data_IF_205171781521
#
_entry.id   IF_205171781521
#
_cell.length_a   1.000
_cell.length_b   1.000
_cell.length_c   1.000
_cell.angle_alpha   90.00
_cell.angle_beta   90.00
_cell.angle_gamma   90.00
#
_symmetry.space_group_name_H-M   'P 1'
#
loop_
_entity.id
_entity.type
_entity.pdbx_description
1 polymer ?
#
# COMPACT_ATOMS: atom_id res chain seq x y z
N UNK A 1 11.95 -11.49 -6.30
CA UNK A 1 10.96 -10.57 -8.13
C UNK A 1 12.22 -10.60 -8.51
N UNK A 2 13.14 -9.72 -8.53
CA UNK A 2 14.45 -9.67 -8.92
C UNK A 2 15.08 -10.84 -9.96
N UNK A 3 15.16 -11.89 -8.89
CA UNK A 3 16.05 -12.60 -9.08
C UNK A 3 15.52 -13.85 -10.12
N UNK A 4 14.19 -13.67 -9.85
CA UNK A 4 13.47 -14.56 -11.38
C UNK A 4 13.27 -14.00 -12.32
N UNK A 5 13.98 -12.46 -13.00
CA UNK A 5 13.58 -12.08 -14.01
C UNK A 5 14.96 -11.81 -14.12
N UNK A 6 15.72 -12.19 -13.61
CA UNK A 6 17.59 -11.89 -13.85
C UNK A 6 17.80 -10.51 -14.21
N UNK A 7 17.21 -9.11 -13.18
CA UNK A 7 17.35 -7.84 -13.50
C UNK A 7 18.40 -7.57 -12.58
N UNK A 8 19.37 -6.73 -12.77
CA UNK A 8 20.09 -5.86 -11.93
C UNK A 8 19.94 -4.90 -11.09
N UNK A 9 18.46 -5.03 -10.72
CA UNK A 9 17.55 -3.95 -9.99
C UNK A 9 18.37 -3.57 -8.57
N UNK A 10 18.87 -2.70 -7.91
CA UNK A 10 19.26 -2.14 -6.39
C UNK A 10 18.08 -2.47 -5.65
N UNK A 11 17.91 -3.97 -4.68
CA UNK A 11 16.67 -4.54 -3.72
C UNK A 11 16.22 -3.38 -2.53
N UNK A 12 16.47 -2.22 -2.73
CA UNK A 12 16.07 -1.24 -2.06
C UNK A 12 14.70 -0.56 -2.67
N UNK A 13 14.54 -1.08 -4.15
CA UNK A 13 13.16 -0.50 -4.17
C UNK A 13 12.33 -1.44 -4.29
N UNK A 14 11.35 -1.04 -3.29
CA UNK A 14 9.94 -1.99 -2.94
C UNK A 14 8.72 -1.84 -3.95
N UNK A 15 8.70 -0.34 -5.01
CA UNK A 15 8.18 -0.11 -5.92
C UNK A 15 7.79 -1.07 -7.20
N UNK A 16 7.08 -1.69 -7.79
CA UNK A 16 7.38 -1.59 -8.89
C UNK A 16 7.83 -0.75 -10.14
N UNK A 17 8.90 -0.99 -10.80
CA UNK A 17 8.50 -0.41 -12.15
C UNK A 17 8.33 -0.48 -13.25
N UNK A 18 7.77 0.31 -14.31
CA UNK A 18 7.49 0.19 -15.39
C UNK A 18 7.94 -1.07 -16.11
N UNK A 19 9.34 -1.25 -16.24
CA UNK A 19 10.02 -2.00 -16.97
C UNK A 19 10.03 -3.61 -15.99
N UNK A 20 9.47 -4.15 -14.94
CA UNK A 20 9.51 -5.27 -14.12
C UNK A 20 8.39 -5.76 -14.94
N UNK A 21 7.03 -4.79 -15.01
CA UNK A 21 5.87 -5.12 -15.73
C UNK A 21 6.51 -5.71 -17.43
N UNK A 22 6.83 -4.73 -18.30
CA UNK A 22 7.40 -5.31 -19.71
C UNK A 22 8.32 -6.76 -19.77
N UNK A 23 8.89 -6.78 -18.41
CA UNK A 23 9.98 -8.46 -18.15
C UNK A 23 9.00 -9.48 -17.68
N UNK A 24 7.84 -9.20 -17.20
CA UNK A 24 7.07 -9.93 -16.88
C UNK A 24 5.98 -10.53 -18.11
N UNK A 25 5.60 -9.54 -18.87
CA UNK A 25 5.42 -9.75 -20.02
C UNK A 25 6.02 -10.58 -21.48
N UNK A 26 7.49 -10.35 -21.26
CA UNK A 26 8.15 -11.12 -21.95
C UNK A 26 8.16 -12.52 -21.62
N UNK A 27 8.58 -12.46 -20.10
CA UNK A 27 8.63 -14.12 -19.71
C UNK A 27 7.20 -15.00 -20.38
N UNK A 28 6.33 -13.63 -19.82
CA UNK A 28 4.60 -14.89 -19.78
C UNK A 28 4.80 -14.81 -21.67
N UNK A 29 4.93 -14.51 -22.04
CA UNK A 29 4.76 -14.79 -23.93
C UNK A 29 5.72 -15.84 -24.39
N UNK A 30 7.11 -15.98 -23.42
CA UNK A 30 7.69 -17.04 -24.00
C UNK A 30 7.38 -18.45 -23.34
N UNK A 31 6.81 -18.08 -22.29
CA UNK A 31 5.87 -19.44 -21.42
C UNK A 31 4.90 -19.98 -22.32
N UNK A 32 4.15 -18.97 -23.19
CA UNK A 32 2.97 -19.08 -24.00
C UNK A 32 3.43 -20.10 -25.35
N UNK A 33 5.12 -19.88 -25.69
CA UNK A 33 5.37 -20.61 -26.85
C UNK A 33 5.81 -21.56 -26.62
N UNK A 34 5.52 -22.34 -25.37
CA UNK A 34 6.78 -23.45 -24.80
C UNK A 34 8.08 -23.24 -24.48
N UNK A 35 8.77 -21.66 -24.53
CA UNK A 35 10.06 -21.40 -24.14
C UNK A 35 9.91 -21.33 -22.49
N UNK A 36 10.55 -21.88 -21.97
CA UNK A 36 10.81 -21.71 -20.22
C UNK A 36 10.22 -22.94 -19.55
N UNK A 37 10.78 -23.31 -18.14
CA UNK A 37 9.91 -23.79 -17.52
C UNK A 37 9.02 -23.26 -16.65
N UNK A 38 8.06 -24.49 -16.23
CA UNK A 38 6.80 -23.87 -15.83
C UNK A 38 7.62 -23.54 -14.03
N UNK A 39 7.00 -22.70 -13.61
CA UNK A 39 7.61 -22.68 -11.97
C UNK A 39 6.98 -23.59 -11.16
N UNK A 40 7.41 -24.45 -10.59
CA UNK A 40 6.51 -25.42 -9.51
C UNK A 40 5.99 -25.13 -8.05
N UNK A 41 4.77 -24.32 -8.20
CA UNK A 41 4.13 -23.72 -6.96
C UNK A 41 4.87 -24.74 -5.17
N UNK A 42 5.08 -26.00 -5.52
CA UNK A 42 5.30 -26.69 -4.86
C UNK A 42 6.62 -26.63 -4.10
N UNK A 43 7.87 -26.21 -4.59
CA UNK A 43 9.10 -25.73 -4.91
C UNK A 43 9.45 -25.23 -3.06
N UNK A 44 9.97 -25.15 -2.03
CA UNK A 44 9.81 -24.71 -0.98
C UNK A 44 11.00 -23.78 -1.31
N UNK A 45 11.67 -23.11 -2.06
CA UNK A 45 11.71 -21.58 -2.33
C UNK A 45 10.65 -20.70 -2.77
N UNK A 46 9.58 -21.21 -3.29
CA UNK A 46 8.26 -20.52 -3.82
C UNK A 46 7.24 -20.20 -2.21
N UNK A 47 7.79 -21.10 -1.18
CA UNK A 47 6.94 -21.20 -0.10
C UNK A 47 7.70 -19.85 1.12
N UNK A 48 6.81 -19.00 1.22
CA UNK A 48 7.63 -17.75 2.55
C UNK A 48 6.97 -18.65 3.90
N UNK A 49 8.06 -18.88 4.65
CA UNK A 49 7.39 -19.19 6.11
C UNK A 49 7.49 -18.37 6.76
N UNK A 50 6.02 -18.04 7.53
CA UNK A 50 5.92 -16.69 8.30
C UNK A 50 5.75 -17.61 9.72
N UNK A 51 6.77 -16.55 10.64
CA UNK A 51 6.26 -16.72 12.17
C UNK A 51 5.03 -16.33 12.82
N UNK A 52 5.16 -16.83 14.36
CA UNK A 52 3.91 -16.60 14.90
C UNK A 52 4.03 -14.99 15.23
N UNK A 53 5.30 -14.67 15.50
CA UNK A 53 5.74 -12.88 15.55
C UNK A 53 5.95 -12.42 14.53
N UNK A 54 6.08 -12.61 13.13
CA UNK A 54 5.60 -12.00 11.95
C UNK A 54 4.15 -11.56 11.87
N UNK A 55 3.28 -12.61 11.82
CA UNK A 55 1.95 -12.49 11.73
C UNK A 55 1.07 -11.43 12.70
N UNK A 56 1.89 -11.55 14.18
CA UNK A 56 1.19 -10.47 15.11
C UNK A 56 1.62 -9.25 14.64
N UNK A 57 3.33 -8.80 14.37
CA UNK A 57 3.74 -7.70 13.95
C UNK A 57 2.51 -6.90 12.68
N UNK A 58 1.91 -8.06 11.95
CA UNK A 58 1.14 -7.33 11.01
C UNK A 58 -0.04 -6.86 11.50
N UNK A 59 -1.09 -8.14 12.73
CA UNK A 59 -2.33 -7.79 12.80
C UNK A 59 -1.92 -6.42 13.91
N UNK A 60 -0.60 -6.04 14.41
CA UNK A 60 -1.01 -5.10 15.71
C UNK A 60 -0.60 -3.82 14.60
N UNK A 61 0.15 -3.75 13.83
CA UNK A 61 0.39 -2.92 12.33
C UNK A 61 -1.00 -2.29 11.90
N UNK A 62 -1.56 -3.19 11.34
CA UNK A 62 -2.93 -2.99 10.85
C UNK A 62 -3.99 -2.28 11.94
N UNK A 63 -4.37 -2.86 13.02
CA UNK A 63 -4.78 -2.36 14.46
C UNK A 63 -4.28 -0.80 14.71
N UNK A 64 -3.16 -0.52 14.75
CA UNK A 64 -2.22 0.89 15.45
C UNK A 64 -2.60 1.81 14.18
N UNK A 65 -2.68 1.16 13.03
CA UNK A 65 -2.74 2.25 11.62
C UNK A 65 -4.09 2.89 11.83
N UNK A 66 -5.54 1.92 12.61
CA UNK A 66 -6.69 2.04 12.38
C UNK A 66 -6.94 2.97 13.58
N UNK A 67 -6.61 2.73 14.56
CA UNK A 67 -6.53 3.60 16.02
C UNK A 67 -6.15 4.94 15.89
N UNK A 68 -5.23 5.31 15.16
CA UNK A 68 -4.16 5.94 14.73
C UNK A 68 -5.21 6.84 13.78
N UNK A 69 -5.44 6.37 12.78
CA UNK A 69 -6.23 7.64 12.18
C UNK A 69 -7.68 7.39 12.35
N UNK A 70 -8.19 6.87 13.25
CA UNK A 70 -9.43 7.17 13.99
C UNK A 70 -9.34 8.14 15.03
N UNK A 71 -8.67 8.13 15.40
CA UNK A 71 -8.19 9.23 16.34
C UNK A 71 -7.79 10.15 15.96
N UNK A 72 -7.04 10.66 14.63
CA UNK A 72 -6.71 11.81 14.29
C UNK A 72 -8.18 12.63 13.29
N UNK A 73 -8.86 11.37 13.13
CA UNK A 73 -9.88 12.30 12.54
C UNK A 73 -11.03 12.93 13.55
N UNK A 74 -11.30 11.99 14.10
CA UNK A 74 -12.12 12.48 15.65
C UNK A 74 -11.51 13.92 16.32
N UNK A 75 -10.10 14.35 16.30
CA UNK A 75 -9.65 15.01 17.51
C UNK A 75 -9.50 16.10 16.03
N UNK A 76 -9.51 15.89 14.59
CA UNK A 76 -9.72 17.48 13.79
C UNK A 76 -10.97 17.44 13.61
N UNK A 77 -12.30 16.43 13.50
CA UNK A 77 -13.60 17.09 13.92
C UNK A 77 -13.68 17.75 15.55
N UNK A 78 -13.29 16.90 16.27
CA UNK A 78 -13.35 17.90 17.36
C UNK A 78 -12.91 19.11 17.73
N UNK A 79 -11.98 19.49 17.07
CA UNK A 79 -11.36 20.67 16.69
C UNK A 79 -12.10 21.72 15.99
N UNK A 80 -12.54 21.30 14.77
CA UNK A 80 -13.16 22.05 13.97
C UNK A 80 -14.39 22.55 14.17
N UNK A 81 -15.04 21.42 14.71
CA UNK A 81 -16.72 21.51 15.35
C UNK A 81 -16.76 22.30 16.98
N UNK A 82 -15.57 22.48 17.27
CA UNK A 82 -15.46 23.62 18.76
C UNK A 82 -14.71 24.74 18.10
N UNK A 83 -14.06 24.94 17.05
CA UNK A 83 -13.21 26.19 16.58
C UNK A 83 -14.47 27.52 16.31
N UNK A 84 -14.09 28.13 17.11
CA UNK A 84 -14.93 29.66 16.95
C UNK A 84 -14.98 30.38 15.65
N UNK A 85 -14.04 30.24 14.60
CA UNK A 85 -13.70 30.22 13.31
C UNK A 85 -15.36 29.38 12.38
N UNK A 86 -15.78 28.49 12.71
CA UNK A 86 -16.72 27.86 11.80
C UNK A 86 -18.09 28.76 12.15
N UNK A 87 -18.14 29.22 13.52
CA UNK A 87 -19.28 30.24 13.27
C UNK A 87 -18.90 31.77 13.06
N UNK A 88 -17.78 32.11 12.67
CA UNK A 88 -17.67 33.18 12.49
C UNK A 88 -17.78 33.38 10.55
N UNK A 89 -17.33 32.45 10.13
CA UNK A 89 -17.46 32.02 8.48
C UNK A 89 -18.92 31.76 8.22
N UNK A 90 -19.82 31.38 8.81
CA UNK A 90 -21.48 31.26 8.29
C UNK A 90 -21.87 32.31 8.37
N UNK A 91 -21.71 33.40 9.88
CA UNK A 91 -22.31 34.99 10.06
C UNK A 91 -21.84 35.53 8.98
N UNK A 92 -20.56 35.47 8.37
CA UNK A 92 -20.02 36.47 6.97
C UNK A 92 -20.85 36.21 5.82
N UNK A 93 -21.51 35.31 5.57
CA UNK A 93 -22.04 35.00 4.36
C UNK A 93 -23.28 35.61 4.34
N UNK A 94 -24.42 35.61 5.42
CA UNK A 94 -25.41 35.93 5.47
C UNK A 94 -26.03 37.44 5.24
N UNK A 95 -24.79 38.54 6.14
CA UNK A 95 -24.89 39.93 6.74
C UNK A 95 -24.20 40.36 5.09
N UNK A 96 -24.08 39.45 4.38
CA UNK A 96 -23.61 40.49 2.98
C UNK A 96 -25.12 40.21 2.04
N UNK A 97 -26.10 39.98 2.14
CA UNK A 97 -26.89 39.84 1.55
C UNK A 97 -28.14 40.88 1.56
N UNK A 98 -27.61 42.16 2.21
CA UNK A 98 -28.94 43.12 2.52
C UNK A 98 -28.14 44.74 1.51
#
# INVERSE_FOLDING_TARGET
>A
MNQRLNLNIPQKNTFLLSRDILAIADRLIGMKFGMGTLDNMNHLKNKCIHSVADLLQDQFGLALNLITSTALTATYESFFGLHLLSQVLDRTIDTNSA
#
